data_IF_884976411365
#
_entry.id   IF_884976411365
#
_cell.length_a   1.000
_cell.length_b   1.000
_cell.length_c   1.000
_cell.angle_alpha   90.00
_cell.angle_beta   90.00
_cell.angle_gamma   90.00
#
_symmetry.space_group_name_H-M   'P 1'
#
loop_
_entity.id
_entity.type
_entity.pdbx_description
1 polymer ?
#
# COMPACT_ATOMS: atom_id res chain seq x y z
N UNK A 1 9.67 -4.47 -42.08
CA UNK A 1 9.30 -3.34 -41.84
C UNK A 1 9.45 -3.20 -40.60
N UNK A 2 10.46 -1.87 -39.90
CA UNK A 2 10.64 -1.59 -38.51
C UNK A 2 9.44 -1.23 -38.41
N UNK A 3 8.58 -1.28 -37.52
CA UNK A 3 7.26 -0.46 -36.52
C UNK A 3 7.79 1.05 -36.14
N UNK A 4 7.72 1.88 -36.40
CA UNK A 4 7.34 3.35 -36.32
C UNK A 4 6.56 3.22 -34.98
N UNK A 5 6.52 3.58 -33.88
CA UNK A 5 5.19 3.69 -32.74
C UNK A 5 5.45 5.39 -32.96
N UNK A 6 4.03 6.03 -32.72
CA UNK A 6 3.89 7.34 -32.75
C UNK A 6 4.47 7.85 -30.77
N UNK A 7 4.74 6.54 -30.43
CA UNK A 7 5.53 6.86 -28.80
C UNK A 7 6.22 7.16 -29.35
N UNK A 8 7.65 6.47 -30.00
CA UNK A 8 8.86 6.29 -30.09
C UNK A 8 9.77 6.80 -31.37
N UNK A 9 10.77 7.73 -31.10
CA UNK A 9 11.53 8.16 -32.25
C UNK A 9 12.57 7.09 -32.95
N UNK A 10 13.04 6.34 -31.87
CA UNK A 10 14.19 5.56 -32.39
C UNK A 10 13.18 3.98 -33.02
N UNK A 11 13.88 3.17 -34.05
CA UNK A 11 13.44 1.76 -34.66
C UNK A 11 14.00 0.80 -33.49
N UNK A 12 12.53 -0.08 -33.33
CA UNK A 12 12.91 -1.11 -32.93
C UNK A 12 13.21 -2.22 -33.05
N UNK A 13 14.57 -3.24 -33.32
CA UNK A 13 14.66 -3.92 -33.94
C UNK A 13 14.23 -5.38 -34.09
N UNK A 14 12.95 -5.22 -33.08
CA UNK A 14 11.99 -6.57 -32.64
C UNK A 14 10.60 -6.42 -32.46
N UNK A 15 9.52 -6.42 -33.16
CA UNK A 15 8.12 -6.55 -32.24
C UNK A 15 7.65 -6.41 -31.11
N UNK A 16 7.86 -7.30 -30.38
CA UNK A 16 8.06 -8.04 -29.12
C UNK A 16 9.17 -6.77 -28.26
N UNK A 17 9.93 -6.19 -28.43
CA UNK A 17 10.22 -5.34 -27.62
C UNK A 17 9.60 -4.06 -27.62
N UNK A 18 9.04 -3.62 -29.08
CA UNK A 18 8.70 -2.28 -29.40
C UNK A 18 7.22 -2.39 -28.08
N UNK A 19 6.70 -3.75 -28.20
CA UNK A 19 5.20 -3.84 -27.17
C UNK A 19 5.57 -3.89 -26.01
N UNK A 20 6.84 -4.02 -25.67
CA UNK A 20 7.19 -3.86 -24.02
C UNK A 20 7.15 -2.41 -23.67
N UNK A 21 7.72 -1.51 -24.58
CA UNK A 21 8.22 -0.36 -24.32
C UNK A 21 6.50 0.56 -24.39
N UNK A 22 5.90 0.02 -25.03
CA UNK A 22 4.05 0.64 -25.18
C UNK A 22 3.78 0.50 -24.44
N UNK A 23 3.56 -0.77 -23.57
CA UNK A 23 3.12 -1.03 -22.60
C UNK A 23 3.90 -0.80 -21.02
N UNK A 24 4.60 -0.29 -20.87
CA UNK A 24 5.63 0.30 -20.01
C UNK A 24 5.25 1.50 -19.64
N UNK A 25 5.05 2.33 -21.05
CA UNK A 25 4.55 3.54 -20.98
C UNK A 25 2.95 4.06 -20.44
N UNK A 26 2.16 2.99 -20.93
CA UNK A 26 0.57 3.18 -20.90
C UNK A 26 0.78 2.76 -19.32
N UNK A 27 1.39 1.98 -19.10
CA UNK A 27 1.47 1.63 -17.49
C UNK A 27 1.77 2.69 -16.59
N UNK A 28 2.16 4.02 -17.21
CA UNK A 28 2.79 5.23 -16.59
C UNK A 28 4.06 5.20 -16.47
N UNK A 29 5.12 4.19 -16.61
CA UNK A 29 6.34 4.22 -17.00
C UNK A 29 6.68 5.65 -17.77
N UNK A 30 7.64 6.56 -17.15
CA UNK A 30 8.34 7.57 -17.79
C UNK A 30 9.14 7.15 -18.73
N UNK A 31 9.16 6.47 -20.17
CA UNK A 31 10.31 6.67 -21.04
C UNK A 31 10.45 7.46 -21.44
N UNK A 32 11.67 8.25 -21.69
CA UNK A 32 12.12 9.21 -23.28
C UNK A 32 11.57 8.63 -24.84
N UNK A 33 10.91 9.73 -25.68
CA UNK A 33 10.37 8.97 -26.94
C UNK A 33 11.77 8.87 -27.62
N UNK A 34 12.79 9.53 -27.39
CA UNK A 34 14.30 9.34 -28.06
C UNK A 34 15.40 8.23 -27.50
N UNK A 35 14.66 7.15 -26.57
CA UNK A 35 14.98 5.81 -25.98
C UNK A 35 15.96 5.56 -27.11
N UNK A 36 17.29 4.29 -26.60
CA UNK A 36 18.05 3.53 -27.44
C UNK A 36 17.38 2.70 -26.93
N UNK A 37 16.47 1.70 -27.59
CA UNK A 37 16.02 0.24 -26.95
C UNK A 37 17.30 -0.83 -27.06
N UNK A 38 18.47 -0.24 -27.81
CA UNK A 38 19.73 -1.51 -28.08
C UNK A 38 20.73 -0.91 -27.36
N UNK A 39 20.40 0.29 -26.19
CA UNK A 39 22.11 1.04 -25.57
C UNK A 39 22.03 -0.04 -24.12
N UNK A 40 23.52 -0.56 -23.54
CA UNK A 40 23.11 -0.53 -22.54
C UNK A 40 22.31 0.40 -21.17
N UNK A 41 22.26 -0.35 -19.90
CA UNK A 41 21.30 0.44 -18.81
C UNK A 41 22.60 0.42 -17.66
N UNK A 42 22.63 1.52 -16.75
CA UNK A 42 23.30 1.00 -16.00
C UNK A 42 22.97 1.05 -14.71
N UNK A 43 23.23 0.75 -13.41
CA UNK A 43 22.74 0.43 -12.02
C UNK A 43 21.95 1.76 -11.72
N UNK A 44 22.27 2.83 -11.50
CA UNK A 44 21.92 3.82 -11.48
C UNK A 44 20.37 4.09 -12.22
N UNK A 45 20.14 3.80 -13.43
CA UNK A 45 19.25 3.89 -14.62
C UNK A 45 17.92 2.99 -14.38
N UNK A 46 18.29 1.95 -14.05
CA UNK A 46 17.82 0.45 -13.80
C UNK A 46 16.93 0.74 -12.47
N UNK A 47 17.51 1.47 -11.64
CA UNK A 47 17.35 1.80 -9.95
C UNK A 47 16.01 2.87 -10.44
N UNK A 48 16.09 3.70 -11.38
CA UNK A 48 15.52 5.01 -11.45
C UNK A 48 14.17 4.40 -11.83
N UNK A 49 14.20 3.80 -13.07
CA UNK A 49 12.80 2.88 -13.74
C UNK A 49 12.04 2.05 -12.69
N UNK A 50 12.60 1.11 -11.97
CA UNK A 50 12.50 0.03 -11.22
C UNK A 50 11.82 1.01 -10.17
N UNK A 51 12.06 1.77 -9.57
CA UNK A 51 11.44 2.55 -8.20
C UNK A 51 9.85 2.97 -9.07
N UNK A 52 10.54 3.87 -10.26
CA UNK A 52 8.83 4.58 -10.93
C UNK A 52 8.33 3.51 -10.74
N UNK A 53 8.39 1.94 -11.87
CA UNK A 53 7.17 1.37 -11.56
C UNK A 53 7.15 1.16 -10.91
N UNK A 54 7.59 0.39 -9.62
CA UNK A 54 7.23 0.61 -8.05
C UNK A 54 5.57 1.82 -7.96
N UNK A 55 6.33 3.14 -7.72
CA UNK A 55 5.42 3.88 -7.59
C UNK A 55 4.16 4.07 -8.01
N UNK A 56 4.12 3.38 -9.87
CA UNK A 56 2.72 3.29 -10.38
C UNK A 56 1.70 2.38 -9.11
N UNK A 57 2.27 1.99 -8.57
CA UNK A 57 1.59 0.56 -7.69
C UNK A 57 0.66 1.13 -6.19
N UNK A 58 1.66 1.67 -5.65
CA UNK A 58 1.00 3.06 -4.74
C UNK A 58 2.63 3.83 -4.15
N UNK A 59 2.60 4.37 -2.63
CA UNK A 59 3.37 5.20 -2.29
C UNK A 59 4.25 4.23 -1.28
N UNK A 60 5.32 4.13 -1.74
CA UNK A 60 6.08 3.18 -0.29
C UNK A 60 7.07 4.46 -0.10
N UNK A 61 6.93 5.14 1.71
CA UNK A 61 7.58 5.62 2.24
C UNK A 61 8.71 4.87 2.82
N UNK A 62 9.78 5.48 2.73
CA UNK A 62 10.86 5.40 3.55
C UNK A 62 11.05 6.49 4.37
N UNK A 63 11.34 6.11 5.82
CA UNK A 63 12.03 6.97 6.98
C UNK A 63 13.13 7.91 6.38
N UNK A 64 13.65 8.78 6.53
CA UNK A 64 14.54 9.63 6.02
C UNK A 64 16.25 9.25 6.61
N UNK A 65 16.20 7.96 6.31
CA UNK A 65 17.53 7.60 6.47
C UNK A 65 18.31 7.50 5.05
N UNK A 66 18.98 8.32 5.33
CA UNK A 66 20.46 8.02 4.40
C UNK A 66 21.05 7.25 4.25
N UNK A 67 21.37 5.59 3.24
CA UNK A 67 22.52 5.50 3.18
C UNK A 67 24.13 6.10 2.62
N UNK A 68 24.77 5.91 3.88
CA UNK A 68 26.22 6.22 3.55
C UNK A 68 26.48 5.25 2.22
N UNK A 69 27.11 5.64 0.94
CA UNK A 69 27.45 5.25 0.14
C UNK A 69 29.09 6.17 -0.67
N UNK A 70 29.63 5.18 -0.47
CA UNK A 70 31.27 5.35 -0.42
C UNK A 70 31.23 5.83 -1.75
N UNK A 71 30.53 5.65 -2.86
CA UNK A 71 30.77 6.30 -4.56
C UNK A 71 29.64 7.13 -4.77
N UNK A 72 29.08 7.72 -3.61
CA UNK A 72 28.00 8.46 -3.55
C UNK A 72 27.60 9.83 -4.77
N UNK A 73 29.41 10.25 -4.95
CA UNK A 73 29.66 11.55 -6.14
C UNK A 73 29.35 10.84 -7.49
N UNK A 74 29.45 9.60 -7.16
CA UNK A 74 29.21 9.46 -8.81
C UNK A 74 27.48 8.72 -9.42
N UNK A 75 26.94 9.09 -8.03
CA UNK A 75 25.52 8.96 -8.34
C UNK A 75 24.84 10.00 -9.11
N UNK A 76 23.96 10.45 -10.27
CA UNK A 76 23.33 11.46 -10.64
C UNK A 76 22.35 11.61 -9.85
N UNK A 77 22.28 13.65 -9.27
CA UNK A 77 21.49 13.79 -8.91
C UNK A 77 20.25 13.42 -8.88
N UNK A 78 19.62 13.80 -10.18
CA UNK A 78 18.12 12.71 -10.72
C UNK A 78 17.69 11.86 -10.04
N UNK A 79 18.97 11.17 -9.69
CA UNK A 79 18.50 9.50 -9.79
C UNK A 79 18.84 8.66 -8.03
N UNK A 80 19.31 10.13 -7.51
CA UNK A 80 19.92 9.80 -6.13
C UNK A 80 18.24 9.10 -5.15
N UNK A 81 17.51 9.61 -5.16
CA UNK A 81 16.44 9.49 -4.50
C UNK A 81 16.00 7.60 -4.90
N UNK A 82 15.98 7.77 -6.21
CA UNK A 82 15.59 6.26 -6.54
C UNK A 82 17.05 5.47 -5.92
N UNK A 83 18.12 5.51 -6.43
CA UNK A 83 19.34 4.75 -5.98
C UNK A 83 18.89 5.11 -4.26
N UNK A 84 19.06 5.84 -3.36
CA UNK A 84 18.46 5.17 -1.65
C UNK A 84 17.65 3.56 -1.67
N UNK A 85 16.40 4.58 -2.38
CA UNK A 85 14.88 3.91 -2.23
C UNK A 85 15.45 2.14 -2.75
N UNK A 86 16.61 1.90 -3.17
CA UNK A 86 16.53 0.40 -3.87
C UNK A 86 17.52 -0.27 -2.78
N UNK A 87 17.76 0.73 -2.06
CA UNK A 87 18.69 -0.05 -1.16
C UNK A 87 17.41 -0.31 0.31
N UNK A 88 16.99 0.78 0.90
CA UNK A 88 15.89 1.48 1.94
C UNK A 88 15.14 0.04 1.81
N UNK A 89 14.70 0.27 0.44
CA UNK A 89 13.29 -1.24 0.08
C UNK A 89 13.78 -2.58 0.31
N UNK A 90 15.40 -2.76 0.62
CA UNK A 90 16.13 -4.10 0.40
C UNK A 90 15.93 -4.44 -1.35
N UNK A 91 15.55 -3.75 -1.93
CA UNK A 91 15.25 -4.48 -3.30
C UNK A 91 17.11 -4.99 -4.09
N UNK A 92 17.91 -4.01 -3.68
CA UNK A 92 19.09 -4.29 -3.69
C UNK A 92 19.70 -4.35 -2.56
N UNK A 93 21.46 -5.10 -2.37
CA UNK A 93 22.02 -4.64 -1.25
C UNK A 93 23.64 -4.65 -1.89
N UNK A 94 23.94 -3.64 -1.01
CA UNK A 94 25.62 -2.83 -0.77
C UNK A 94 26.33 -4.16 -0.72
N UNK A 95 27.63 -3.96 -1.53
CA UNK A 95 28.98 -4.85 -0.74
C UNK A 95 29.68 -4.47 1.09
N UNK A 96 30.43 -5.02 0.53
CA UNK A 96 31.28 -4.86 2.00
C UNK A 96 31.57 -3.41 2.45
N UNK A 97 31.99 -3.14 1.43
CA UNK A 97 32.53 -1.43 0.65
C UNK A 97 31.59 -0.47 0.70
N UNK A 98 30.62 -0.99 0.77
CA UNK A 98 28.79 0.11 0.82
C UNK A 98 29.35 0.97 -0.49
N UNK A 99 29.47 0.17 -1.70
CA UNK A 99 29.76 0.46 -3.33
C UNK A 99 28.14 0.68 -3.91
N UNK A 100 27.57 1.28 -4.21
CA UNK A 100 26.20 1.30 -5.35
C UNK A 100 27.02 0.62 -6.70
N UNK A 101 27.73 1.22 -7.15
CA UNK A 101 28.25 1.42 -8.67
C UNK A 101 27.24 1.81 -9.67
N UNK A 102 27.31 2.79 -9.42
CA UNK A 102 25.98 3.83 -10.34
C UNK A 102 26.13 3.56 -11.61
N UNK A 103 27.48 3.78 -12.35
CA UNK A 103 27.98 3.91 -13.55
C UNK A 103 28.03 2.59 -14.11
N UNK A 104 27.83 1.41 -13.55
CA UNK A 104 27.86 -0.08 -13.71
C UNK A 104 26.90 -0.72 -14.71
N UNK A 105 27.75 -1.25 -15.80
CA UNK A 105 26.53 -1.81 -16.39
C UNK A 105 25.75 -2.70 -15.72
N UNK A 106 24.64 -2.96 -15.74
CA UNK A 106 23.56 -3.69 -15.12
C UNK A 106 23.26 -4.48 -15.83
N UNK A 107 24.28 -6.16 -15.36
CA UNK A 107 23.82 -7.45 -16.09
C UNK A 107 22.31 -8.32 -15.95
N UNK A 108 21.81 -8.97 -16.47
CA UNK A 108 20.84 -9.63 -17.20
C UNK A 108 20.19 -10.55 -15.54
N UNK A 109 21.13 -11.00 -14.60
CA UNK A 109 20.93 -11.66 -13.37
C UNK A 109 20.58 -10.99 -12.52
N UNK A 110 21.66 -9.78 -12.63
CA UNK A 110 21.50 -8.81 -10.95
C UNK A 110 19.76 -8.04 -11.50
N UNK A 111 19.33 -7.38 -12.77
CA UNK A 111 18.63 -7.30 -13.46
C UNK A 111 17.32 -7.59 -13.18
N UNK A 112 17.18 -9.62 -13.19
CA UNK A 112 16.42 -10.27 -12.60
C UNK A 112 16.07 -10.84 -11.08
N UNK A 113 17.22 -10.26 -10.75
CA UNK A 113 17.16 -10.81 -8.78
C UNK A 113 16.58 -9.35 -8.65
N UNK A 114 17.02 -7.83 -9.23
CA UNK A 114 16.20 -7.01 -8.43
C UNK A 114 14.03 -6.81 -8.82
N UNK A 115 14.49 -7.33 -9.92
CA UNK A 115 13.06 -7.22 -10.67
C UNK A 115 12.04 -8.40 -9.73
N UNK A 116 12.55 -9.27 -9.32
CA UNK A 116 11.93 -10.49 -8.51
C UNK A 116 11.81 -9.84 -6.74
N UNK A 117 13.04 -8.83 -6.23
CA UNK A 117 12.74 -8.53 -5.07
C UNK A 117 11.86 -7.00 -4.86
N UNK A 118 11.50 -6.66 -5.99
CA UNK A 118 11.11 -5.71 -6.37
C UNK A 118 9.25 -6.11 -6.13
N UNK A 119 9.23 -6.92 -7.16
CA UNK A 119 7.64 -7.47 -6.88
C UNK A 119 6.97 -7.88 -5.96
N UNK A 120 8.34 -8.77 -5.23
CA UNK A 120 7.43 -9.26 -3.69
C UNK A 120 7.98 -8.55 -3.09
N UNK A 121 8.95 -6.98 -2.97
CA UNK A 121 8.20 -5.92 -2.01
C UNK A 121 7.07 -5.78 -2.47
N UNK A 122 6.81 -5.39 -3.47
CA UNK A 122 4.96 -4.40 -3.69
C UNK A 122 4.01 -5.56 -3.38
N UNK A 123 4.37 -7.13 -4.03
CA UNK A 123 2.90 -7.75 -3.21
C UNK A 123 3.22 -7.86 -1.97
N UNK A 124 3.84 -8.10 -0.55
CA UNK A 124 4.25 -7.97 0.44
C UNK A 124 3.22 -6.53 1.31
N UNK A 125 3.92 -5.21 0.83
CA UNK A 125 3.44 -3.98 1.16
C UNK A 125 1.82 -3.57 0.15
N UNK A 126 1.57 -4.35 -0.87
CA UNK A 126 0.33 -3.74 -1.42
C UNK A 126 -0.49 -4.51 -0.78
N UNK A 127 -0.28 -5.86 -0.38
CA UNK A 127 -1.10 -7.25 -0.02
C UNK A 127 -1.70 -6.11 1.52
N UNK A 128 -3.20 -5.80 1.39
CA UNK A 128 -3.11 -6.05 3.08
C UNK A 128 -2.78 -6.63 3.78
N UNK A 129 -2.01 -6.56 4.63
CA UNK A 129 -0.84 -7.44 5.83
C UNK A 129 -2.74 -7.73 6.14
N UNK A 130 -3.02 -9.13 6.43
CA UNK A 130 -3.62 -9.41 7.18
C UNK A 130 -3.53 -8.73 8.20
N UNK A 131 -4.39 -8.11 9.11
CA UNK A 131 -3.67 -7.21 10.38
C UNK A 131 -3.29 -8.57 11.36
N UNK A 132 -2.25 -7.88 11.49
CA UNK A 132 -2.09 -9.61 12.97
C UNK A 132 -3.07 -9.30 13.69
N UNK A 133 -3.61 -10.76 13.71
CA UNK A 133 -5.34 -10.55 14.47
C UNK A 133 -5.39 -9.63 15.46
N UNK A 134 -5.99 -7.95 15.15
CA UNK A 134 -5.58 -7.60 16.16
C UNK A 134 -7.51 -8.20 17.64
N UNK A 135 -7.03 -8.74 18.49
CA UNK A 135 -7.69 -9.05 19.28
C UNK A 135 -8.86 -8.44 19.27
N UNK A 136 -10.04 -8.31 18.74
CA UNK A 136 -11.05 -8.01 18.17
C UNK A 136 -11.25 -7.22 19.76
N UNK A 137 -10.81 -6.12 19.87
CA UNK A 137 -11.68 -5.61 21.72
C UNK A 137 -13.39 -5.58 21.50
N UNK A 138 -13.04 -6.70 22.54
CA UNK A 138 -14.61 -6.64 23.06
C UNK A 138 -15.43 -5.51 22.52
N UNK A 139 -16.56 -5.25 21.67
CA UNK A 139 -17.72 -4.22 22.42
C UNK A 139 -18.18 -4.24 23.28
N UNK A 140 -17.67 -2.75 23.95
CA UNK A 140 -18.58 -2.75 25.50
C UNK A 140 -19.79 -2.10 24.82
N UNK A 141 -20.75 -2.41 25.69
CA UNK A 141 -21.96 -1.70 25.91
C UNK A 141 -22.52 -1.34 26.72
N UNK A 142 -22.21 -0.10 26.84
CA UNK A 142 -22.88 1.06 27.65
C UNK A 142 -24.65 0.94 27.59
N UNK A 143 -25.63 1.25 28.91
CA UNK A 143 -27.24 1.07 28.40
C UNK A 143 -27.18 2.38 29.54
N UNK A 144 -27.60 3.38 28.95
CA UNK A 144 -28.38 4.63 29.47
C UNK A 144 -29.46 4.49 29.81
N UNK A 145 -30.56 5.26 30.77
CA UNK A 145 -31.98 5.01 30.69
C UNK A 145 -32.55 6.18 30.55
N UNK A 146 -32.81 6.61 29.30
CA UNK A 146 -33.60 7.66 28.74
C UNK A 146 -34.84 8.14 29.49
N UNK A 147 -35.71 6.97 29.48
CA UNK A 147 -37.14 7.40 30.38
C UNK A 147 -37.94 5.83 30.74
N UNK A 148 -39.03 5.42 30.86
CA UNK A 148 -40.00 4.66 31.38
C UNK A 148 -38.88 3.28 30.81
N UNK A 149 -39.67 3.64 29.54
CA UNK A 149 -40.07 2.87 28.23
C UNK A 149 -38.84 2.67 27.62
N UNK A 150 -37.99 3.73 27.35
CA UNK A 150 -36.67 3.23 26.66
C UNK A 150 -35.26 3.59 27.25
N UNK A 151 -34.31 2.96 26.77
CA UNK A 151 -32.87 2.88 26.69
C UNK A 151 -32.22 3.60 25.71
N UNK A 152 -31.51 4.06 26.04
CA UNK A 152 -30.19 4.18 25.14
C UNK A 152 -29.11 3.22 25.36
N UNK A 153 -28.89 3.35 23.59
CA UNK A 153 -27.44 1.71 23.81
C UNK A 153 -25.99 2.43 23.30
N UNK A 154 -24.79 2.21 23.67
CA UNK A 154 -23.60 2.91 23.02
C UNK A 154 -22.94 1.62 23.57
N UNK A 155 -22.42 1.47 21.41
CA UNK A 155 -21.35 0.43 21.46
C UNK A 155 -20.12 1.52 21.50
N UNK A 156 -19.15 0.96 22.15
CA UNK A 156 -18.10 1.34 21.70
C UNK A 156 -16.73 0.69 21.32
N UNK A 157 -16.08 0.67 20.73
CA UNK A 157 -14.62 -0.40 20.00
C UNK A 157 -13.26 0.40 19.86
N UNK A 158 -12.29 -0.12 20.57
CA UNK A 158 -10.76 0.41 19.82
C UNK A 158 -10.95 0.12 18.22
N UNK A 159 -9.83 1.07 17.57
CA UNK A 159 -10.26 0.18 15.93
C UNK A 159 -8.53 1.24 15.70
N UNK A 160 -7.84 0.24 14.89
CA UNK A 160 -6.62 0.70 14.65
C UNK A 160 -6.43 1.97 14.29
N UNK A 161 -7.30 2.66 13.58
CA UNK A 161 -6.94 4.19 12.84
C UNK A 161 -8.44 4.68 12.61
N UNK A 162 -8.55 6.16 12.67
CA UNK A 162 -9.83 6.77 12.10
C UNK A 162 -10.34 6.07 10.81
N UNK A 163 -9.86 5.73 10.19
CA UNK A 163 -10.05 5.43 8.67
C UNK A 163 -11.32 4.17 8.64
N UNK A 164 -11.38 3.57 10.07
CA UNK A 164 -12.63 2.36 10.11
C UNK A 164 -13.70 3.11 10.17
N UNK A 165 -14.64 2.28 9.46
CA UNK A 165 -16.19 3.08 9.68
C UNK A 165 -16.77 2.08 10.80
N UNK A 166 -17.32 2.05 11.71
CA UNK A 166 -18.34 1.47 13.04
C UNK A 166 -19.78 1.91 12.89
N UNK A 167 -20.88 1.35 12.88
CA UNK A 167 -22.00 1.41 12.85
C UNK A 167 -22.81 0.30 13.28
N UNK A 168 -24.19 0.65 13.48
CA UNK A 168 -25.49 0.02 14.13
C UNK A 168 -26.23 -0.18 12.45
N UNK A 169 -26.22 -1.26 12.30
CA UNK A 169 -27.09 -1.76 10.97
C UNK A 169 -28.26 -2.28 11.24
N UNK A 170 -28.54 -3.27 12.30
CA UNK A 170 -30.16 -3.38 12.85
C UNK A 170 -30.26 -3.72 14.49
N UNK A 171 -31.30 -4.02 14.70
CA UNK A 171 -31.71 -4.44 15.78
C UNK A 171 -33.10 -5.05 15.86
N UNK A 172 -32.57 -6.50 16.52
CA UNK A 172 -33.54 -7.60 16.34
C UNK A 172 -33.83 -8.40 18.19
N UNK A 173 -35.18 -8.08 17.97
CA UNK A 173 -35.47 -8.43 19.34
C UNK A 173 -36.04 -9.93 19.30
N UNK A 174 -35.96 -10.01 20.17
CA UNK A 174 -35.95 -11.77 20.33
C UNK A 174 -36.97 -12.29 21.56
N UNK A 175 -37.79 -13.12 21.54
CA UNK A 175 -39.03 -13.28 22.74
C UNK A 175 -38.18 -13.86 23.89
N UNK A 176 -37.23 -13.80 23.46
CA UNK A 176 -36.10 -14.11 25.52
C UNK A 176 -36.21 -12.96 26.45
N UNK A 177 -36.58 -11.58 25.50
CA UNK A 177 -36.16 -10.44 26.45
C UNK A 177 -34.79 -9.75 25.63
N UNK A 178 -34.54 -10.67 24.82
CA UNK A 178 -32.93 -9.99 23.93
C UNK A 178 -33.12 -9.10 23.26
N UNK A 179 -32.69 -7.68 23.38
CA UNK A 179 -32.32 -7.31 22.08
C UNK A 179 -30.80 -7.13 21.30
N UNK A 180 -30.63 -7.67 20.23
CA UNK A 180 -29.41 -8.19 19.23
C UNK A 180 -29.24 -6.90 18.51
N UNK A 181 -28.14 -6.13 19.21
CA UNK A 181 -27.95 -5.12 18.18
C UNK A 181 -26.78 -5.13 17.20
N UNK A 182 -27.03 -5.15 16.06
CA UNK A 182 -25.96 -5.92 14.72
C UNK A 182 -25.11 -4.69 14.43
N UNK A 183 -23.97 -4.87 14.91
CA UNK A 183 -22.99 -3.61 13.81
C UNK A 183 -21.91 -4.49 12.82
N UNK A 184 -21.88 -3.54 11.92
CA UNK A 184 -20.71 -3.89 11.01
C UNK A 184 -19.32 -2.85 11.19
N UNK A 185 -18.29 -3.00 10.88
CA UNK A 185 -17.12 -2.20 10.71
C UNK A 185 -16.57 -2.61 9.18
N UNK A 186 -16.63 -1.35 8.58
CA UNK A 186 -15.62 -1.14 7.26
C UNK A 186 -14.51 -0.41 7.26
N UNK A 187 -13.47 -0.88 6.47
CA UNK A 187 -12.16 -0.73 6.40
C UNK A 187 -11.81 0.72 5.68
N UNK A 188 -11.21 1.32 5.81
CA UNK A 188 -10.75 2.49 5.27
C UNK A 188 -10.73 2.66 4.13
N UNK A 189 -10.76 3.82 3.20
CA UNK A 189 -10.91 4.04 2.04
C UNK A 189 -9.19 3.52 1.40
N UNK A 190 -9.43 2.81 -0.02
CA UNK A 190 -7.90 2.64 -0.35
C UNK A 190 -7.32 4.14 -0.84
N UNK A 191 -6.07 4.04 -1.12
CA UNK A 191 -5.92 5.94 -0.90
C UNK A 191 -5.66 6.59 -0.18
N UNK A 192 -6.21 6.54 0.99
CA UNK A 192 -6.39 7.53 1.85
C UNK A 192 -5.33 7.17 3.26
N UNK A 193 -4.29 8.22 3.43
CA UNK A 193 -3.15 8.14 4.30
C UNK A 193 -3.80 8.46 5.47
N UNK A 194 -4.32 7.57 6.92
CA UNK A 194 -4.91 7.54 7.63
C UNK A 194 -3.97 7.18 9.39
N UNK A 195 -3.74 8.56 10.00
CA UNK A 195 -2.87 8.39 11.19
C UNK A 195 -2.81 6.71 11.83
N UNK A 196 -2.05 6.27 12.28
CA UNK A 196 -1.77 4.58 12.42
C UNK A 196 -1.98 4.78 14.37
N UNK A 197 -2.84 5.12 14.96
CA UNK A 197 -3.63 5.48 16.34
C UNK A 197 -5.01 4.80 16.41
N UNK A 198 -4.23 4.62 17.52
CA UNK A 198 -5.62 3.63 18.22
C UNK A 198 -6.56 5.12 18.53
N UNK A 199 -8.16 4.22 18.03
CA UNK A 199 -9.12 5.49 18.37
C UNK A 199 -10.50 4.62 18.65
N UNK A 200 -11.30 5.13 19.15
CA UNK A 200 -12.19 5.46 19.75
C UNK A 200 -13.39 5.48 18.97
N UNK A 201 -14.12 4.42 18.55
CA UNK A 201 -15.53 4.50 17.66
C UNK A 201 -16.78 4.09 18.15
N UNK A 202 -18.00 4.92 18.31
CA UNK A 202 -18.87 4.88 19.32
C UNK A 202 -20.12 4.85 17.83
N UNK A 203 -20.99 3.90 17.92
CA UNK A 203 -22.76 3.89 17.91
C UNK A 203 -23.78 3.86 18.40
N UNK A 204 -24.66 4.39 18.39
CA UNK A 204 -25.73 4.61 19.54
C UNK A 204 -26.44 4.02 18.71
N UNK A 205 -27.83 3.77 19.82
CA UNK A 205 -29.37 3.11 18.97
C UNK A 205 -29.85 3.24 20.43
N UNK A 206 -31.08 3.00 20.17
CA UNK A 206 -32.40 2.98 21.21
C UNK A 206 -33.34 2.09 21.17
N UNK A 207 -33.79 1.35 22.53
CA UNK A 207 -34.34 -0.08 22.19
C UNK A 207 -35.26 0.23 23.31
N UNK A 208 -36.42 -0.42 23.58
CA UNK A 208 -37.25 -0.32 25.00
C UNK A 208 -36.68 -0.97 26.10
N UNK A 209 -36.92 -0.36 26.89
CA UNK A 209 -36.28 -0.57 28.41
C UNK A 209 -36.51 -2.30 29.20
N UNK A 210 -37.32 -2.73 28.48
CA UNK A 210 -37.95 -4.58 28.57
C UNK A 210 -36.58 -5.12 27.61
N UNK A 211 -36.08 -4.74 27.22
CA UNK A 211 -34.58 -5.52 26.30
C UNK A 211 -33.41 -5.26 26.94
N UNK A 212 -32.96 -6.30 27.08
CA UNK A 212 -31.45 -6.41 27.22
C UNK A 212 -30.45 -6.73 25.97
N UNK A 213 -29.67 -5.85 25.99
CA UNK A 213 -28.85 -5.33 24.77
C UNK A 213 -27.70 -6.62 24.59
N UNK A 214 -27.51 -7.34 23.39
CA UNK A 214 -26.56 -7.78 23.02
C UNK A 214 -25.92 -7.42 21.92
N UNK A 215 -24.69 -7.05 21.98
CA UNK A 215 -23.50 -6.93 20.26
C UNK A 215 -23.38 -8.04 19.73
N UNK A 216 -23.65 -7.84 18.38
CA UNK A 216 -23.55 -9.42 17.60
C UNK A 216 -22.80 -8.53 16.38
N UNK A 217 -21.35 -8.66 16.15
CA UNK A 217 -20.87 -8.01 14.60
C UNK A 217 -21.50 -9.48 13.01
N UNK A 218 -22.66 -8.30 12.56
CA UNK A 218 -23.02 -9.24 11.09
C UNK A 218 -21.29 -9.67 10.37
N UNK A 219 -21.07 -10.73 9.82
CA UNK A 219 -20.24 -10.77 8.84
C UNK A 219 -20.40 -10.97 7.61
#
# INVERSE_FOLDING_TARGET
MCDLSPFFLKPFPKACRLKAFIIAKLNGLNIPADVDPNATITQEQYADLLIHAMDTKGTFPVIEMLILLTDEDQVSPTSMNSVQRIYLHGIAKLDEKQMAYPKREMSRGEAAVWLHNAIQFVETHTAQKPEPPVERGEVAVAVERVNDDVNKVTLTRQMPSPGYGFAITDNRFKDDGTAVIAYSVSEPKPGMLYPQVLTEAKAETYISSKYKPVAAQLR
#
